data_IF_360044260462
#
_entry.id   IF_360044260462
#
_cell.length_a   1.000
_cell.length_b   1.000
_cell.length_c   1.000
_cell.angle_alpha   90.00
_cell.angle_beta   90.00
_cell.angle_gamma   90.00
#
_symmetry.space_group_name_H-M   'P 1'
#
loop_
_entity.id
_entity.type
_entity.pdbx_description
1 polymer ?
#
# COMPACT_ATOMS: atom_id res chain seq x y z
N UNK A 1 -2.73 -10.87 0.72
CA UNK A 1 -2.76 -9.71 -0.61
C UNK A 1 -3.88 -8.61 -0.30
N UNK A 2 -5.32 -9.68 -0.68
CA UNK A 2 -6.15 -9.03 -1.24
C UNK A 2 -6.64 -8.50 0.48
N UNK A 3 -6.19 -9.03 1.58
CA UNK A 3 -6.66 -8.42 2.75
C UNK A 3 -6.39 -6.82 2.87
N UNK A 4 -4.83 -6.86 2.46
CA UNK A 4 -4.28 -6.34 2.72
C UNK A 4 -4.39 -4.56 1.96
N UNK A 5 -5.05 -4.74 0.67
CA UNK A 5 -5.66 -4.10 -0.51
C UNK A 5 -6.73 -3.50 0.35
N UNK A 6 -7.50 -4.51 0.87
CA UNK A 6 -9.16 -4.43 1.51
C UNK A 6 -8.87 -3.65 2.36
N UNK A 7 -7.78 -3.87 3.57
CA UNK A 7 -7.57 -3.10 4.69
C UNK A 7 -7.57 -1.62 3.52
N UNK A 8 -7.08 -1.55 3.21
CA UNK A 8 -6.85 0.24 2.41
C UNK A 8 -7.81 0.76 1.93
N UNK A 9 -8.50 0.35 1.22
CA UNK A 9 -9.99 0.87 0.72
C UNK A 9 -10.83 1.12 1.97
N UNK A 10 -10.82 0.33 3.01
CA UNK A 10 -11.19 0.55 4.22
C UNK A 10 -10.58 1.50 5.00
N UNK A 11 -9.77 2.29 4.90
CA UNK A 11 -8.89 2.68 6.14
C UNK A 11 -8.90 1.67 6.93
N UNK A 12 -9.05 0.72 7.24
CA UNK A 12 -8.32 -0.42 8.55
C UNK A 12 -7.69 -0.78 8.96
N UNK A 13 -7.03 0.58 9.63
CA UNK A 13 -5.25 -0.33 10.17
C UNK A 13 -4.99 -1.39 10.70
N UNK A 14 -6.01 -1.51 11.79
CA UNK A 14 -5.76 -2.46 12.19
C UNK A 14 -6.35 -4.33 11.33
N UNK A 15 -6.72 -4.08 10.47
CA UNK A 15 -6.89 -5.08 9.38
C UNK A 15 -5.31 -5.27 8.57
N UNK A 16 -4.55 -3.74 7.99
CA UNK A 16 -3.61 -3.86 7.27
C UNK A 16 -2.46 -4.18 8.17
N UNK A 17 -2.05 -3.86 9.07
CA UNK A 17 -1.07 -3.99 10.61
C UNK A 17 -1.42 -5.78 10.37
N UNK A 18 -2.31 -6.41 10.76
CA UNK A 18 -2.41 -7.75 11.05
C UNK A 18 -1.86 -8.68 9.71
N UNK A 19 -1.67 -7.87 8.61
CA UNK A 19 -0.91 -8.59 7.25
C UNK A 19 0.45 -8.73 7.68
N UNK A 20 1.30 -7.95 8.69
CA UNK A 20 2.79 -7.13 8.53
C UNK A 20 3.41 -7.59 9.70
N UNK A 21 4.83 -8.46 9.28
CA UNK A 21 5.43 -8.51 10.22
C UNK A 21 5.63 -7.49 11.29
N UNK A 22 6.13 -7.78 12.80
CA UNK A 22 6.78 -6.37 13.26
C UNK A 22 7.75 -5.47 13.22
N UNK A 23 8.76 -5.80 11.98
CA UNK A 23 9.38 -5.38 11.72
C UNK A 23 9.23 -4.94 10.29
N UNK A 24 8.44 -5.00 9.75
CA UNK A 24 8.19 -4.44 8.03
C UNK A 24 8.78 -3.71 8.02
N UNK A 25 8.88 -3.61 6.41
CA UNK A 25 10.03 -2.28 5.67
C UNK A 25 8.78 -2.29 4.47
N UNK A 26 8.71 -0.82 4.72
CA UNK A 26 8.06 -0.09 3.36
C UNK A 26 8.95 0.43 2.86
N UNK A 27 9.21 0.39 1.79
CA UNK A 27 10.18 1.27 0.52
C UNK A 27 9.01 2.15 -0.63
N UNK A 28 8.97 3.66 -0.32
CA UNK A 28 8.48 4.21 -1.11
C UNK A 28 9.56 4.99 -2.11
N UNK A 29 10.47 4.36 -3.40
CA UNK A 29 11.45 4.73 -3.98
C UNK A 29 11.21 6.58 -4.53
N UNK A 30 11.96 7.58 -3.68
CA UNK A 30 11.89 8.49 -4.28
C UNK A 30 10.88 9.60 -3.22
N UNK A 31 10.49 8.92 -2.04
CA UNK A 31 9.52 9.20 -1.11
C UNK A 31 9.98 8.90 0.43
N UNK A 32 10.04 7.69 0.78
CA UNK A 32 10.51 7.65 1.67
C UNK A 32 10.72 6.19 2.31
N UNK A 33 11.24 5.71 3.10
CA UNK A 33 11.81 4.21 4.04
C UNK A 33 11.04 4.19 5.24
N UNK A 34 10.74 2.94 5.87
CA UNK A 34 9.62 3.35 6.85
C UNK A 34 10.35 1.56 8.03
N UNK A 35 10.21 1.36 8.60
CA UNK A 35 10.81 0.36 9.35
C UNK A 35 9.54 0.43 10.46
N UNK A 36 9.01 -0.78 10.53
CA UNK A 36 8.17 -1.09 12.17
C UNK A 36 6.94 -0.83 11.72
N UNK A 37 5.52 -1.73 12.39
CA UNK A 37 4.35 -1.17 12.06
C UNK A 37 3.87 0.06 12.90
N UNK A 38 4.58 0.61 13.42
CA UNK A 38 4.26 2.06 14.42
C UNK A 38 4.45 3.07 13.44
N UNK A 39 5.71 2.72 12.04
CA UNK A 39 6.04 3.93 11.56
C UNK A 39 4.88 3.56 9.91
N UNK A 40 4.81 2.52 9.49
CA UNK A 40 3.77 2.20 8.86
C UNK A 40 2.57 2.66 8.76
N UNK A 41 2.02 2.08 10.02
CA UNK A 41 0.89 3.16 10.62
C UNK A 41 0.41 4.36 10.03
N UNK A 42 1.68 5.23 10.26
CA UNK A 42 1.20 6.43 10.59
C UNK A 42 1.65 6.44 8.71
N UNK A 43 1.28 5.99 8.42
CA UNK A 43 1.47 6.19 6.44
C UNK A 43 0.73 5.69 5.95
N UNK A 44 -0.06 5.13 6.51
CA UNK A 44 -1.32 4.33 5.81
C UNK A 44 -2.40 5.44 5.29
N UNK A 45 -2.32 6.73 5.96
CA UNK A 45 -3.29 8.03 5.73
C UNK A 45 -2.28 9.00 5.49
N UNK A 46 -2.77 9.96 4.50
CA UNK A 46 -1.82 11.27 3.82
C UNK A 46 -3.12 12.66 4.54
N UNK A 47 -2.70 13.22 5.77
CA UNK A 47 -3.37 14.32 5.38
C UNK A 47 -3.65 15.32 4.26
N UNK A 48 -3.03 15.26 2.85
CA UNK A 48 -3.11 15.41 1.93
C UNK A 48 -4.59 15.32 1.13
N UNK A 49 -5.02 14.13 1.72
CA UNK A 49 -6.28 13.51 0.91
C UNK A 49 -7.34 13.41 1.84
N UNK A 50 -8.29 13.30 1.43
CA UNK A 50 -9.77 12.90 2.75
C UNK A 50 -10.30 11.75 1.87
N UNK A 51 -11.04 10.90 3.03
CA UNK A 51 -11.83 9.70 2.81
C UNK A 51 -10.64 8.24 2.12
N UNK A 52 -11.35 7.64 1.89
CA UNK A 52 -9.91 6.20 1.71
C UNK A 52 -9.95 5.98 -0.06
N UNK A 53 -8.86 5.63 -0.68
CA UNK A 53 -8.87 5.71 -1.74
C UNK A 53 -9.77 4.30 -2.73
N UNK A 54 -10.06 4.62 -4.21
CA UNK A 54 -10.62 3.51 -4.71
C UNK A 54 -8.93 2.54 -5.04
N UNK A 55 -8.81 1.29 -4.89
CA UNK A 55 -8.15 0.64 -5.52
C UNK A 55 -8.88 -0.29 -6.54
N UNK A 56 -7.66 -0.56 -7.42
CA UNK A 56 -7.87 -1.57 -7.99
C UNK A 56 -6.84 -2.80 -8.93
N UNK A 57 -6.95 -3.41 -8.14
CA UNK A 57 -5.86 -5.05 -8.73
C UNK A 57 -5.73 -5.27 -9.88
N UNK A 58 -4.62 -4.79 -11.42
CA UNK A 58 -5.76 -5.55 -12.18
C UNK A 58 -4.60 -6.97 -12.40
N UNK A 59 -3.26 -7.38 -11.99
CA UNK A 59 -2.58 -8.11 -11.95
C UNK A 59 -1.57 -8.81 -10.86
N UNK A 60 -1.52 -9.83 -10.69
CA UNK A 60 -1.04 -10.69 -9.45
C UNK A 60 0.05 -11.65 -10.23
N UNK A 61 1.29 -11.14 -9.84
CA UNK A 61 2.11 -12.07 -10.30
C UNK A 61 2.76 -12.77 -9.24
N UNK A 62 3.13 -13.88 -8.27
CA UNK A 62 3.47 -15.13 -7.31
C UNK A 62 4.63 -15.99 -7.68
N UNK A 63 5.74 -15.65 -6.99
CA UNK A 63 7.34 -16.04 -7.37
C UNK A 63 7.40 -16.57 -5.92
N UNK A 64 7.84 -17.84 -5.62
CA UNK A 64 8.24 -17.96 -3.92
C UNK A 64 7.45 -17.20 -2.79
N UNK A 65 8.37 -16.49 -2.49
CA UNK A 65 7.76 -15.83 -1.07
C UNK A 65 7.47 -14.49 -1.72
N UNK A 66 7.66 -13.82 -2.93
CA UNK A 66 7.19 -12.83 -3.59
C UNK A 66 5.74 -12.47 -4.24
N UNK A 67 5.37 -11.56 -4.33
CA UNK A 67 4.15 -11.19 -4.96
C UNK A 67 3.86 -9.83 -5.51
N UNK A 68 3.63 -9.53 -6.85
CA UNK A 68 3.88 -8.40 -7.21
C UNK A 68 2.24 -8.36 -7.40
N UNK A 69 1.97 -6.75 -7.03
CA UNK A 69 0.25 -6.46 -7.59
C UNK A 69 0.59 -4.92 -8.61
N UNK A 70 0.10 -5.28 -9.45
CA UNK A 70 0.04 -3.67 -10.54
C UNK A 70 -1.28 -4.11 -10.65
N UNK A 71 -1.64 -2.64 -10.46
CA UNK A 71 -3.06 -1.63 -10.49
C UNK A 71 -2.90 -0.29 -10.63
N UNK A 72 -4.14 0.22 -9.98
CA UNK A 72 -4.19 1.54 -10.11
C UNK A 72 -5.29 2.23 -9.09
N UNK A 73 -5.64 3.06 -8.97
CA UNK A 73 -6.21 3.56 -8.27
C UNK A 73 -6.73 5.23 -8.26
N UNK A 74 -7.64 5.96 -7.25
CA UNK A 74 -8.14 7.31 -7.01
C UNK A 74 -8.39 7.99 -5.74
N UNK A 75 -7.76 8.98 -5.44
CA UNK A 75 -8.32 9.65 -4.17
C UNK A 75 -8.50 10.80 -4.24
N UNK A 76 -8.92 11.36 -3.07
CA UNK A 76 -9.51 12.69 -2.93
C UNK A 76 -8.55 13.62 -2.75
N UNK A 77 -8.02 14.58 -3.12
CA UNK A 77 -6.94 15.54 -2.40
C UNK A 77 -8.25 16.52 -1.58
N UNK A 78 -7.28 17.28 -0.50
CA UNK A 78 -8.24 17.94 0.64
C UNK A 78 -9.07 19.21 -0.24
N UNK A 79 -8.40 19.84 -1.28
CA UNK A 79 -8.85 20.47 -2.36
C UNK A 79 -9.99 20.55 -3.14
N UNK A 80 -10.27 19.09 -3.06
CA UNK A 80 -11.08 18.75 -3.46
C UNK A 80 -11.25 18.02 -4.97
N UNK A 81 -10.19 17.99 -5.52
CA UNK A 81 -9.47 17.61 -6.55
C UNK A 81 -9.08 16.24 -6.60
N UNK A 82 -9.70 15.63 -7.80
CA UNK A 82 -9.55 13.63 -7.78
C UNK A 82 -7.94 13.75 -8.44
N UNK A 83 -7.13 12.63 -7.42
CA UNK A 83 -5.90 12.23 -8.30
C UNK A 83 -5.94 11.22 -8.80
N UNK A 84 -5.53 10.45 -9.69
CA UNK A 84 -5.62 9.21 -10.12
C UNK A 84 -4.10 8.48 -10.57
N UNK A 85 -3.57 7.64 -10.00
CA UNK A 85 -2.42 6.96 -10.43
C UNK A 85 -2.40 5.33 -9.98
N UNK A 86 -1.07 5.24 -11.35
CA UNK A 86 -0.99 3.78 -10.98
C UNK A 86 0.24 3.26 -10.16
N UNK A 87 -0.06 1.96 -9.83
CA UNK A 87 0.78 1.05 -8.83
C UNK A 87 1.78 -0.26 -9.35
N UNK A 88 2.55 -0.15 -8.92
CA UNK A 88 3.43 -1.81 -8.22
C UNK A 88 3.90 -1.76 -7.38
N UNK A 89 3.27 -2.77 -6.67
CA UNK A 89 3.87 -2.97 -5.26
C UNK A 89 4.21 -4.29 -5.57
N UNK A 90 5.52 -4.44 -4.88
CA UNK A 90 6.22 -5.41 -4.42
C UNK A 90 6.11 -6.00 -3.17
N UNK A 91 5.51 -7.31 -2.87
CA UNK A 91 5.68 -7.82 -1.84
C UNK A 91 6.19 -8.93 -1.07
N UNK A 92 7.25 -9.20 0.21
CA UNK A 92 8.54 -10.03 0.02
C UNK A 92 7.66 -10.51 1.37
N UNK A 93 7.20 -12.11 1.76
CA UNK A 93 6.80 -12.57 2.85
C UNK A 93 7.65 -13.29 3.29
N UNK A 94 7.57 -12.94 5.09
CA UNK A 94 8.00 -14.21 5.74
C UNK A 94 6.72 -15.37 6.40
N UNK A 95 6.56 -16.72 6.00
CA UNK A 95 5.47 -16.87 6.16
C UNK A 95 4.23 -16.56 5.93
N UNK A 96 3.46 -16.22 6.70
CA UNK A 96 2.01 -15.84 6.12
C UNK A 96 2.01 -14.18 6.19
N UNK A 97 3.18 -13.94 6.46
CA UNK A 97 3.07 -12.17 7.23
C UNK A 97 4.47 -11.68 6.12
N UNK A 98 3.57 -10.04 5.82
CA UNK A 98 3.98 -9.54 4.84
C UNK A 98 5.66 -9.04 5.12
N UNK A 99 6.72 -8.72 5.24
CA UNK A 99 7.92 -8.40 5.68
C UNK A 99 8.31 -7.16 4.99
N UNK A 100 7.95 -7.12 4.17
CA UNK A 100 8.40 -5.65 3.18
C UNK A 100 7.45 -5.54 2.25
N UNK A 101 7.45 -4.27 2.02
CA UNK A 101 6.58 -3.71 1.12
C UNK A 101 7.15 -2.50 -0.10
N UNK A 102 7.74 -2.44 -1.55
CA UNK A 102 8.30 -2.04 -2.22
C UNK A 102 6.95 -1.11 -3.52
N UNK A 103 6.88 0.15 -2.66
CA UNK A 103 5.55 0.46 -3.53
C UNK A 103 6.09 1.44 -4.70
N UNK A 104 5.81 1.66 -5.89
CA UNK A 104 6.28 2.45 -7.08
C UNK A 104 4.95 3.01 -7.64
N UNK A 105 4.62 4.04 -6.86
CA UNK A 105 3.46 5.14 -7.68
C UNK A 105 4.13 5.95 -8.57
N UNK A 106 2.99 5.96 -9.47
CA UNK A 106 3.00 6.61 -10.75
C UNK A 106 1.59 7.42 -10.80
N UNK A 107 1.85 9.32 -10.94
CA UNK A 107 0.73 10.02 -10.99
C UNK A 107 0.49 9.85 -12.17
N UNK A 108 -1.00 9.85 -12.68
CA UNK A 108 -1.90 9.68 -14.19
C UNK A 108 -2.36 11.19 -14.47
N UNK A 109 -1.30 11.75 -15.06
CA UNK A 109 -2.08 13.01 -14.96
C UNK A 109 -1.76 14.21 -15.20
#
# INVERSE_FOLDING_TARGET
VGTYFDGFRRSDHEQILGCLTDDVAWDLPGHTHLTGKAAFDQEIENDEFTGSPTLTVDRLIEEADTVVAIGGGEATHKSGQLRRFAFCDVFTFAGDKISRVESYLVPLE
#
